data_IF_636771225137
#
_entry.id   IF_636771225137
#
_cell.length_a   1.000
_cell.length_b   1.000
_cell.length_c   1.000
_cell.angle_alpha   90.00
_cell.angle_beta   90.00
_cell.angle_gamma   90.00
#
_symmetry.space_group_name_H-M   'P 1'
#
loop_
_entity.id
_entity.type
_entity.pdbx_description
1 polymer ?
#
# COMPACT_ATOMS: atom_id res chain seq x y z
N UNK A 1 -0.60 -15.85 3.54
CA UNK A 1 0.74 -15.78 3.21
C UNK A 1 0.97 -14.59 2.34
N UNK A 2 2.19 -13.84 2.41
CA UNK A 2 2.69 -13.16 1.69
C UNK A 2 3.50 -13.43 0.56
N UNK A 3 4.24 -15.05 0.72
CA UNK A 3 5.09 -15.80 -0.27
C UNK A 3 4.03 -16.27 -1.15
N UNK A 4 2.94 -15.84 -1.42
CA UNK A 4 2.09 -16.69 -2.37
C UNK A 4 1.26 -15.65 -3.13
N UNK A 5 1.62 -14.24 -3.24
CA UNK A 5 1.10 -13.47 -3.63
C UNK A 5 1.99 -13.22 -5.29
N UNK A 6 1.07 -13.24 -6.49
CA UNK A 6 1.71 -12.81 -7.51
C UNK A 6 1.25 -11.94 -8.46
N UNK A 7 2.10 -10.92 -8.87
CA UNK A 7 1.84 -9.85 -10.20
C UNK A 7 0.59 -9.79 -10.75
N UNK A 8 -0.71 -8.89 -10.78
CA UNK A 8 -2.38 -9.32 -11.17
C UNK A 8 -3.00 -9.45 -9.85
N UNK A 9 -2.12 -9.97 -8.65
CA UNK A 9 -3.47 -10.40 -7.64
C UNK A 9 -4.22 -9.17 -6.89
N UNK A 10 -5.37 -9.03 -6.59
CA UNK A 10 -6.16 -7.97 -5.84
C UNK A 10 -6.34 -8.55 -4.06
N UNK A 11 -5.45 -7.67 -3.36
CA UNK A 11 -5.61 -7.88 -1.93
C UNK A 11 -6.27 -6.70 -1.35
N UNK A 12 -7.06 -7.07 -0.29
CA UNK A 12 -7.57 -5.85 0.47
C UNK A 12 -6.82 -5.94 2.02
N UNK A 13 -6.88 -4.52 1.85
CA UNK A 13 -5.65 -3.49 3.01
C UNK A 13 -6.77 -3.27 3.99
N UNK A 14 -6.08 -3.19 5.33
CA UNK A 14 -6.86 -2.39 6.83
C UNK A 14 -5.97 -1.89 7.33
N UNK A 15 -6.28 -0.92 8.14
CA UNK A 15 -5.75 0.01 8.94
C UNK A 15 -4.38 -1.04 9.54
N UNK A 16 -3.71 -0.97 9.64
CA UNK A 16 -2.31 -1.29 10.41
C UNK A 16 -2.08 -2.56 9.76
N UNK A 17 -2.09 -2.95 8.78
CA UNK A 17 -1.62 -4.09 8.13
C UNK A 17 0.16 -3.20 7.01
N UNK A 18 0.60 -4.44 7.12
CA UNK A 18 2.19 -3.90 6.26
C UNK A 18 1.95 -4.37 4.92
N UNK A 19 2.25 -3.51 3.77
CA UNK A 19 1.99 -4.08 2.71
C UNK A 19 3.06 -4.45 2.47
N UNK A 20 3.01 -5.81 1.87
CA UNK A 20 4.13 -6.89 1.19
C UNK A 20 4.77 -6.46 0.01
N UNK A 21 3.97 -6.19 -0.63
CA UNK A 21 4.60 -6.04 -2.17
C UNK A 21 4.31 -4.29 -2.69
N UNK A 22 4.97 -3.76 -3.85
CA UNK A 22 4.24 -2.72 -4.71
C UNK A 22 2.87 -2.76 -5.11
N UNK A 23 2.01 -2.01 -4.76
CA UNK A 23 0.76 -2.11 -4.48
C UNK A 23 0.24 -0.64 -5.26
N UNK A 24 -1.12 -0.47 -6.40
CA UNK A 24 -1.73 0.39 -7.03
C UNK A 24 -3.17 0.73 -5.92
N UNK A 25 -3.32 1.53 -5.73
CA UNK A 25 -4.99 1.24 -5.05
C UNK A 25 -6.18 1.47 -5.99
N UNK A 26 -6.58 0.53 -6.23
CA UNK A 26 -7.41 0.10 -7.27
C UNK A 26 -8.72 1.43 -6.27
N UNK A 27 -9.21 0.79 -5.60
CA UNK A 27 -10.68 1.77 -4.92
C UNK A 27 -10.65 1.90 -3.64
N UNK A 28 -11.59 2.78 -3.21
CA UNK A 28 -11.86 3.57 -1.34
C UNK A 28 -11.16 4.58 -0.80
N UNK A 29 -11.40 4.64 0.31
CA UNK A 29 -10.47 6.00 0.45
C UNK A 29 -9.42 6.04 0.78
N UNK A 30 -8.97 7.56 0.19
CA UNK A 30 -8.03 7.73 0.58
C UNK A 30 -6.71 7.17 1.94
N UNK A 31 -5.25 6.39 1.46
CA UNK A 31 -5.03 6.04 2.75
C UNK A 31 -4.02 7.08 2.92
N UNK A 32 -3.94 6.61 4.31
CA UNK A 32 -2.16 7.22 4.76
C UNK A 32 -1.05 6.11 4.57
N UNK A 33 -0.25 6.14 4.21
CA UNK A 33 0.81 5.24 3.85
C UNK A 33 2.15 5.53 4.56
N UNK A 34 2.61 5.10 5.52
CA UNK A 34 4.24 4.86 5.88
C UNK A 34 5.24 4.54 5.39
N UNK A 35 5.86 5.53 5.00
CA UNK A 35 7.45 4.80 3.51
C UNK A 35 8.55 5.19 4.54
N UNK A 36 8.32 5.45 5.65
CA UNK A 36 9.48 5.63 6.26
C UNK A 36 10.92 4.69 6.41
N UNK A 37 10.67 3.44 6.58
CA UNK A 37 10.71 1.99 6.47
C UNK A 37 11.92 2.05 5.44
N UNK A 38 11.38 2.63 3.97
CA UNK A 38 11.65 2.15 2.56
C UNK A 38 12.29 3.72 2.21
N UNK A 39 11.99 4.50 2.35
CA UNK A 39 12.61 6.08 1.85
C UNK A 39 13.61 7.10 2.99
N UNK A 40 12.90 6.79 4.24
CA UNK A 40 13.39 6.89 5.74
C UNK A 40 12.71 8.55 6.00
N UNK A 41 11.63 8.67 4.88
CA UNK A 41 10.71 10.43 4.83
C UNK A 41 9.74 9.94 6.18
N UNK A 42 9.72 10.43 7.37
CA UNK A 42 9.09 10.25 8.99
C UNK A 42 7.89 10.75 8.43
N UNK A 43 7.32 11.80 7.20
CA UNK A 43 5.69 11.48 6.81
C UNK A 43 5.21 10.85 5.90
N UNK A 44 4.31 10.37 6.66
CA UNK A 44 3.36 8.99 5.83
C UNK A 44 2.57 10.01 4.63
N UNK A 45 2.55 9.44 3.66
CA UNK A 45 2.11 10.04 2.20
C UNK A 45 0.47 9.31 1.77
N UNK A 46 -0.40 10.40 1.30
CA UNK A 46 -1.48 10.17 1.27
C UNK A 46 -1.61 9.41 -0.02
N UNK A 47 -1.94 8.26 -0.13
CA UNK A 47 -2.69 7.48 -1.43
C UNK A 47 -3.94 7.91 -1.83
N UNK A 48 -3.82 7.89 -3.12
CA UNK A 48 -5.62 7.74 -3.99
C UNK A 48 -6.10 6.93 -4.45
N UNK A 49 -6.83 6.56 -4.96
CA UNK A 49 -7.62 5.23 -6.01
C UNK A 49 -7.16 6.14 -7.46
N UNK A 50 -6.36 6.13 -8.31
CA UNK A 50 -6.30 6.73 -9.33
C UNK A 50 -4.78 7.85 -9.15
N UNK A 51 -3.71 7.12 -8.16
CA UNK A 51 -2.65 7.70 -8.03
C UNK A 51 -1.28 6.74 -8.80
N UNK A 52 -1.08 7.57 -9.75
CA UNK A 52 0.22 6.24 -10.85
C UNK A 52 1.27 5.83 -10.11
#
# INVERSE_FOLDING_TARGET
DAAILVPGDVISIKLGDIIPVDACLLEGDPLKVDQSALTGESLPITKNPSDE
#
